data_IF_149373613417
#
_entry.id   IF_149373613417
#
_cell.length_a   1.000
_cell.length_b   1.000
_cell.length_c   1.000
_cell.angle_alpha   90.00
_cell.angle_beta   90.00
_cell.angle_gamma   90.00
#
_symmetry.space_group_name_H-M   'P 1'
#
loop_
_entity.id
_entity.type
_entity.pdbx_description
1 polymer ?
#
# COMPACT_ATOMS: atom_id res chain seq x y z
N UNK A 1 -9.92 -23.90 -13.35
CA UNK A 1 -9.08 -23.52 -14.71
C UNK A 1 -8.74 -24.98 -15.15
N UNK A 2 -8.67 -24.70 -16.89
CA UNK A 2 -8.18 -25.60 -17.09
C UNK A 2 -6.99 -24.88 -18.90
N UNK A 3 -5.70 -24.35 -18.48
CA UNK A 3 -5.22 -24.50 -19.27
C UNK A 3 -4.58 -25.11 -20.17
N UNK A 4 -4.67 -25.21 -21.26
CA UNK A 4 -3.80 -26.40 -22.37
C UNK A 4 -2.63 -25.28 -23.54
N UNK A 5 -2.09 -24.44 -22.82
CA UNK A 5 -1.07 -24.14 -23.87
C UNK A 5 0.39 -25.04 -24.20
N UNK A 6 0.41 -25.12 -25.26
CA UNK A 6 1.64 -25.71 -26.00
C UNK A 6 2.86 -24.99 -26.27
N UNK A 7 3.58 -25.58 -25.15
CA UNK A 7 4.85 -24.37 -25.47
C UNK A 7 5.55 -25.99 -25.46
N UNK A 8 6.49 -26.28 -27.01
CA UNK A 8 7.52 -26.91 -27.05
C UNK A 8 8.72 -26.37 -25.85
N UNK A 9 8.94 -27.11 -25.18
CA UNK A 9 10.45 -26.95 -24.58
C UNK A 9 11.41 -27.58 -25.17
N UNK A 10 12.30 -26.84 -24.90
CA UNK A 10 13.72 -27.18 -25.41
C UNK A 10 14.28 -27.36 -23.62
N UNK A 11 14.45 -27.95 -23.18
CA UNK A 11 15.47 -28.47 -21.37
C UNK A 11 16.73 -28.34 -22.02
N UNK A 12 17.64 -26.92 -21.16
CA UNK A 12 18.77 -27.36 -20.63
C UNK A 12 18.73 -26.83 -19.04
N UNK A 13 18.96 -28.34 -18.75
CA UNK A 13 19.64 -27.71 -16.89
C UNK A 13 20.79 -28.21 -16.45
N UNK A 14 21.36 -27.46 -16.00
CA UNK A 14 22.51 -27.56 -15.44
C UNK A 14 22.06 -26.16 -13.71
N UNK A 15 21.74 -27.00 -12.94
CA UNK A 15 22.05 -26.73 -11.92
C UNK A 15 23.40 -26.91 -10.55
N UNK A 16 23.73 -25.92 -9.76
CA UNK A 16 24.50 -26.16 -9.18
C UNK A 16 23.66 -25.97 -7.28
N UNK A 17 23.42 -27.05 -7.03
CA UNK A 17 22.94 -27.24 -5.99
C UNK A 17 23.86 -26.81 -4.69
N UNK A 18 23.41 -25.30 -4.03
CA UNK A 18 23.83 -24.68 -2.97
C UNK A 18 22.41 -25.30 -1.42
N UNK A 19 23.35 -26.23 -0.62
CA UNK A 19 22.07 -25.98 0.38
C UNK A 19 21.67 -24.93 0.75
N UNK A 20 20.93 -23.76 0.82
CA UNK A 20 19.99 -22.94 1.80
C UNK A 20 19.74 -23.31 2.89
N UNK A 21 20.66 -23.04 4.13
CA UNK A 21 19.55 -23.94 5.08
C UNK A 21 18.88 -22.69 5.79
N UNK A 22 17.83 -22.41 5.56
CA UNK A 22 16.91 -22.17 5.87
C UNK A 22 17.04 -22.11 7.58
N UNK A 23 17.44 -21.19 8.18
CA UNK A 23 16.94 -20.76 9.14
C UNK A 23 15.73 -20.35 9.77
N UNK A 24 15.23 -21.57 10.57
CA UNK A 24 13.42 -21.18 11.37
C UNK A 24 13.79 -20.72 12.28
N UNK A 25 13.39 -19.46 11.52
CA UNK A 25 13.10 -18.33 13.26
C UNK A 25 11.58 -18.21 13.40
N UNK A 26 11.30 -19.34 14.43
CA UNK A 26 10.21 -19.71 15.14
C UNK A 26 9.51 -18.85 16.54
N UNK A 27 9.62 -17.22 16.02
CA UNK A 27 8.83 -16.47 17.12
C UNK A 27 7.91 -15.53 16.13
N UNK A 28 6.67 -15.44 16.13
CA UNK A 28 6.15 -14.35 15.57
C UNK A 28 5.66 -13.06 16.61
N UNK A 29 6.38 -12.54 16.49
CA UNK A 29 6.31 -11.37 17.54
C UNK A 29 5.14 -10.40 16.98
N UNK A 30 4.61 -9.72 18.32
CA UNK A 30 3.36 -9.20 17.57
C UNK A 30 3.31 -7.89 18.36
N UNK A 31 2.46 -7.11 17.72
CA UNK A 31 2.26 -5.43 18.63
C UNK A 31 1.16 -5.61 19.33
N UNK A 32 1.21 -5.43 20.52
CA UNK A 32 -0.19 -5.03 21.45
C UNK A 32 -0.27 -3.49 21.49
N UNK A 33 -1.67 -2.94 21.21
CA UNK A 33 -1.68 -1.90 21.76
C UNK A 33 -1.48 -1.06 23.20
N UNK A 34 -1.25 -0.35 22.98
CA UNK A 34 -0.45 0.48 24.16
C UNK A 34 -1.75 1.28 25.11
N UNK A 35 -2.48 1.87 24.64
CA UNK A 35 -4.02 1.86 25.00
C UNK A 35 -5.59 1.79 24.31
N UNK A 36 -6.47 1.11 24.81
CA UNK A 36 -7.61 0.83 24.67
C UNK A 36 -8.58 1.74 25.26
N UNK A 37 -9.51 2.28 24.77
CA UNK A 37 -10.59 2.92 25.40
C UNK A 37 -11.94 2.79 24.17
N UNK A 38 -12.78 2.03 25.15
CA UNK A 38 -14.57 1.72 24.91
C UNK A 38 -15.34 3.15 24.28
N UNK A 39 -16.45 3.10 24.02
CA UNK A 39 -17.49 4.29 24.07
C UNK A 39 -16.78 5.04 22.85
N UNK A 40 -18.25 5.92 22.67
CA UNK A 40 -18.85 6.60 21.50
C UNK A 40 -17.52 8.08 22.02
N UNK A 41 -17.58 8.67 23.16
CA UNK A 41 -16.09 9.87 23.10
C UNK A 41 -15.52 9.02 23.81
N UNK A 42 -13.45 9.43 23.83
CA UNK A 42 -12.34 8.96 23.86
C UNK A 42 -12.43 9.61 25.39
N UNK A 43 -12.18 8.29 26.55
CA UNK A 43 -11.33 9.03 27.74
C UNK A 43 -10.81 7.34 27.85
N UNK A 44 -9.51 8.20 28.02
CA UNK A 44 -8.28 6.76 28.27
C UNK A 44 -8.36 6.77 29.51
N UNK A 45 -7.97 5.20 29.82
CA UNK A 45 -8.26 4.96 31.36
C UNK A 45 -6.80 5.29 32.03
N UNK A 46 -6.48 5.36 33.19
CA UNK A 46 -4.96 5.83 33.65
C UNK A 46 -4.66 3.93 33.86
N UNK A 47 -5.05 2.95 33.20
CA UNK A 47 -4.91 1.33 32.50
C UNK A 47 -5.69 1.45 31.96
N UNK A 48 -4.97 0.61 30.60
CA UNK A 48 -5.32 0.43 29.39
C UNK A 48 -5.74 -1.13 29.95
N UNK A 49 -7.17 -1.71 29.65
CA UNK A 49 -7.80 -2.86 29.93
C UNK A 49 -7.16 -4.29 28.77
N UNK A 50 -6.96 -5.20 29.03
CA UNK A 50 -6.60 -6.54 28.36
C UNK A 50 -7.28 -7.07 27.63
N UNK A 51 -8.73 -6.49 27.77
CA UNK A 51 -9.68 -7.57 27.11
C UNK A 51 -10.77 -6.36 27.32
N UNK A 52 -11.88 -6.25 26.41
CA UNK A 52 -13.06 -5.30 25.97
C UNK A 52 -14.10 -6.22 25.39
N UNK A 53 -15.22 -5.74 25.94
CA UNK A 53 -16.84 -5.96 24.75
C UNK A 53 -17.21 -4.69 24.07
N UNK A 54 -17.71 -4.89 22.88
CA UNK A 54 -18.51 -4.32 22.40
C UNK A 54 -20.17 -4.50 22.26
N UNK A 55 -21.21 -3.93 22.67
CA UNK A 55 -22.66 -4.38 22.52
C UNK A 55 -23.10 -2.98 21.70
N UNK A 56 -24.71 -2.98 22.22
CA UNK A 56 -25.28 -1.35 21.64
C UNK A 56 -25.54 -0.22 22.56
N UNK A 57 -24.67 -0.59 23.59
CA UNK A 57 -24.78 0.70 24.95
C UNK A 57 -23.23 0.88 24.56
N UNK A 58 -22.24 0.00 24.05
CA UNK A 58 -20.75 0.52 23.84
C UNK A 58 -20.31 -0.04 22.45
N UNK A 59 -20.87 0.67 21.29
CA UNK A 59 -20.50 -0.10 19.86
C UNK A 59 -18.68 -0.10 19.69
N UNK A 60 -18.30 1.11 19.86
CA UNK A 60 -17.25 1.50 19.35
C UNK A 60 -15.77 1.06 20.72
N UNK A 61 -14.74 0.51 19.96
CA UNK A 61 -13.38 0.95 20.83
C UNK A 61 -12.39 1.84 19.94
N UNK A 62 -11.73 2.23 20.56
CA UNK A 62 -10.56 3.27 20.08
C UNK A 62 -9.43 2.47 20.21
N UNK A 63 -7.79 2.38 19.57
CA UNK A 63 -6.66 1.60 19.94
C UNK A 63 -5.91 2.80 19.64
N UNK A 64 -4.64 2.75 20.70
CA UNK A 64 -3.77 3.97 20.08
C UNK A 64 -1.80 2.64 20.08
N UNK A 65 -2.13 2.44 19.11
CA UNK A 65 -0.58 1.40 19.33
C UNK A 65 0.75 2.35 19.91
N UNK A 66 0.25 3.89 20.24
CA UNK A 66 1.55 4.66 20.86
C UNK A 66 3.02 4.74 19.97
N UNK A 67 3.05 4.15 18.84
CA UNK A 67 3.62 4.76 17.45
C UNK A 67 3.48 3.40 16.32
N UNK A 68 3.57 4.03 15.00
CA UNK A 68 3.01 3.33 14.10
C UNK A 68 3.78 2.20 13.97
N UNK A 69 2.48 1.04 13.68
CA UNK A 69 2.85 -0.76 13.17
C UNK A 69 2.54 -0.92 12.09
N UNK A 70 3.05 -2.13 11.53
CA UNK A 70 3.22 -2.76 10.38
C UNK A 70 2.69 -4.40 11.18
N UNK A 71 1.93 -4.47 9.86
CA UNK A 71 1.54 -6.73 10.00
C UNK A 71 0.32 -6.90 9.67
N UNK A 72 -0.17 -8.13 10.38
CA UNK A 72 -1.29 -8.57 9.83
C UNK A 72 -2.60 -8.34 11.26
N UNK A 73 -3.33 -7.38 11.04
CA UNK A 73 -4.08 -6.98 12.08
C UNK A 73 -4.57 -8.30 13.05
N UNK A 74 -4.90 -8.63 13.91
CA UNK A 74 -5.85 -9.80 14.61
C UNK A 74 -6.59 -9.20 15.61
N UNK A 75 -7.26 -10.38 16.35
CA UNK A 75 -8.82 -10.60 17.19
C UNK A 75 -8.85 -11.72 17.61
N UNK A 76 -8.39 -12.21 19.31
CA UNK A 76 -8.88 -13.01 19.89
C UNK A 76 -10.15 -12.64 20.42
N UNK A 77 -11.17 -13.34 19.53
CA UNK A 77 -12.64 -13.48 20.12
C UNK A 77 -12.66 -14.35 21.56
N UNK A 78 -12.75 -13.92 22.72
CA UNK A 78 -12.88 -14.72 23.93
C UNK A 78 -14.73 -15.04 23.78
N UNK A 79 -15.66 -14.27 23.99
CA UNK A 79 -17.22 -14.43 24.25
C UNK A 79 -17.79 -13.63 22.47
N UNK A 80 -18.89 -14.55 22.41
CA UNK A 80 -19.58 -14.07 21.30
C UNK A 80 -21.20 -14.04 21.35
N UNK A 81 -21.79 -13.37 21.38
CA UNK A 81 -23.44 -13.77 21.46
C UNK A 81 -24.10 -13.49 19.99
N UNK A 82 -23.58 -15.32 19.32
CA UNK A 82 -24.36 -15.40 18.14
C UNK A 82 -23.71 -14.43 16.92
N UNK A 83 -23.79 -14.85 15.74
CA UNK A 83 -22.85 -13.81 14.83
C UNK A 83 -23.25 -12.64 15.05
N UNK A 84 -21.84 -11.89 14.73
CA UNK A 84 -22.03 -10.41 14.75
C UNK A 84 -20.95 -9.27 13.68
N UNK A 85 -21.17 -8.73 13.84
CA UNK A 85 -20.29 -7.98 12.26
C UNK A 85 -19.52 -6.71 12.84
N UNK A 86 -17.93 -6.69 12.73
CA UNK A 86 -17.48 -5.51 13.49
C UNK A 86 -16.73 -4.93 12.13
N UNK A 87 -16.94 -3.63 12.15
CA UNK A 87 -16.01 -2.59 11.16
C UNK A 87 -14.99 -2.34 12.29
N UNK A 88 -13.56 -2.32 11.14
CA UNK A 88 -12.42 -1.87 11.68
C UNK A 88 -11.34 -0.70 10.69
N UNK A 89 -11.13 0.03 11.03
CA UNK A 89 -10.42 1.12 10.45
C UNK A 89 -9.29 0.84 11.06
N UNK A 90 -8.07 1.94 10.09
CA UNK A 90 -6.48 1.83 10.88
C UNK A 90 -6.33 3.04 10.02
N UNK A 91 -5.47 3.78 11.02
CA UNK A 91 -4.93 5.16 10.75
C UNK A 91 -4.01 5.49 11.23
N UNK A 92 -2.81 6.36 10.21
CA UNK A 92 -1.95 7.17 11.18
C UNK A 92 -2.10 8.14 11.79
N UNK A 93 -3.18 9.24 10.82
CA UNK A 93 -3.30 10.74 11.68
C UNK A 93 -4.74 10.03 12.61
N UNK A 94 -4.61 10.56 13.97
CA UNK A 94 -5.49 10.30 14.88
C UNK A 94 -7.04 10.80 14.46
N UNK A 95 -7.27 11.49 13.26
CA UNK A 95 -8.46 12.16 12.57
C UNK A 95 -8.87 10.98 11.66
N UNK A 96 -7.75 10.19 11.12
CA UNK A 96 -8.76 9.09 10.11
C UNK A 96 -9.21 8.61 10.50
N UNK A 97 -9.45 7.61 11.85
CA UNK A 97 -10.89 7.06 12.39
C UNK A 97 -11.78 7.45 12.62
N UNK A 98 -12.17 9.01 12.28
CA UNK A 98 -13.57 9.53 12.23
C UNK A 98 -14.17 9.75 10.24
N UNK A 99 -12.93 9.72 9.71
CA UNK A 99 -13.66 9.67 7.96
C UNK A 99 -14.21 8.61 7.95
N UNK A 100 -15.39 8.67 6.59
CA UNK A 100 -16.00 6.96 6.85
C UNK A 100 -14.20 6.05 6.18
N UNK A 101 -13.79 6.49 5.12
CA UNK A 101 -12.42 5.76 4.36
C UNK A 101 -11.19 5.13 5.19
N UNK A 102 -11.53 6.22 7.08
CA UNK A 102 -10.24 6.57 7.77
C UNK A 102 -9.26 7.45 6.97
N UNK A 103 -7.92 6.96 6.89
CA UNK A 103 -6.82 7.81 6.43
C UNK A 103 -6.56 7.39 4.88
N UNK A 104 -7.34 6.43 4.34
CA UNK A 104 -6.82 5.88 2.83
C UNK A 104 -8.38 5.98 2.16
N UNK A 105 -8.62 5.02 0.97
CA UNK A 105 -6.96 3.93 0.92
C UNK A 105 -5.74 4.23 0.42
N UNK A 106 -4.83 3.44 -0.26
CA UNK A 106 -4.06 3.97 -0.81
C UNK A 106 -4.07 3.09 -1.98
N UNK A 107 -4.42 3.31 -3.14
CA UNK A 107 -4.96 3.11 -4.30
C UNK A 107 -3.30 2.89 -5.29
N UNK A 108 -2.39 3.17 -4.43
CA UNK A 108 -0.63 2.79 -5.37
C UNK A 108 -0.27 1.50 -4.82
N UNK A 109 -0.89 1.10 -4.14
CA UNK A 109 -0.07 0.18 -3.55
C UNK A 109 -0.89 -1.15 -3.97
N UNK A 110 -0.74 -1.99 -5.18
CA UNK A 110 -1.13 -2.57 -5.83
C UNK A 110 0.07 -4.09 -5.02
N UNK A 111 0.24 -4.48 -3.98
CA UNK A 111 0.91 -5.11 -2.75
C UNK A 111 0.21 -6.27 -2.29
N UNK A 112 0.97 -6.79 -1.18
CA UNK A 112 0.76 -7.16 -0.50
C UNK A 112 0.10 -7.20 0.98
N UNK A 113 0.04 -5.83 1.01
CA UNK A 113 -1.11 -5.05 1.85
C UNK A 113 -2.03 -4.32 1.43
N UNK A 114 -2.85 -4.56 2.63
CA UNK A 114 -4.63 -4.55 1.99
C UNK A 114 -4.71 -2.65 2.19
N UNK A 115 -4.66 -2.16 0.84
CA UNK A 115 -5.70 -0.89 0.45
C UNK A 115 -6.40 -0.17 0.94
N UNK A 116 -7.57 -1.08 1.68
CA UNK A 116 -8.66 -0.69 2.03
C UNK A 116 -8.00 -0.05 3.55
N UNK A 117 -8.58 1.17 4.50
CA UNK A 117 -8.00 1.36 5.33
C UNK A 117 -9.26 1.39 6.06
N UNK A 118 -10.85 0.17 5.62
CA UNK A 118 -11.55 0.00 5.98
C UNK A 118 -11.75 -1.34 6.24
N UNK A 119 -11.91 -2.31 6.85
CA UNK A 119 -12.22 -3.74 6.86
C UNK A 119 -13.83 -3.94 7.42
N UNK A 120 -14.59 -4.88 7.16
CA UNK A 120 -16.11 -5.21 7.65
C UNK A 120 -15.57 -7.14 7.90
N UNK A 121 -15.29 -7.14 9.23
CA UNK A 121 -15.68 -9.11 9.43
C UNK A 121 -16.45 -9.35 10.24
N UNK A 122 -16.94 -10.76 9.50
CA UNK A 122 -18.40 -11.45 10.18
C UNK A 122 -17.60 -12.29 11.22
N UNK A 123 -17.98 -12.35 12.60
CA UNK A 123 -17.65 -13.01 13.30
C UNK A 123 -18.71 -13.85 13.79
N UNK A 124 -18.20 -15.67 13.54
CA UNK A 124 -19.40 -16.50 13.71
C UNK A 124 -18.82 -17.22 14.53
N UNK A 125 -17.69 -16.96 15.66
CA UNK A 125 -16.75 -18.26 16.35
C UNK A 125 -15.69 -17.58 17.39
N UNK A 126 -15.75 -17.87 18.56
CA UNK A 126 -14.65 -17.34 19.43
C UNK A 126 -13.37 -18.23 18.58
N UNK A 127 -11.89 -17.38 19.19
CA UNK A 127 -10.58 -18.09 18.69
C UNK A 127 -9.94 -16.06 18.37
N UNK A 128 -8.61 -16.74 17.30
CA UNK A 128 -8.33 -16.19 16.80
C UNK A 128 -8.85 -15.70 14.91
N UNK A 129 -9.37 -14.55 15.25
CA UNK A 129 -9.61 -14.11 13.70
C UNK A 129 -8.85 -12.87 13.44
N UNK A 130 -8.19 -12.85 12.19
CA UNK A 130 -6.65 -12.18 11.57
C UNK A 130 -7.27 -11.78 9.71
N UNK A 131 -6.77 -10.46 9.66
CA UNK A 131 -7.13 -10.11 8.51
C UNK A 131 -6.42 -11.00 7.62
N UNK A 132 -6.87 -11.16 6.05
CA UNK A 132 -5.60 -12.26 5.15
C UNK A 132 -4.76 -11.14 4.60
N UNK A 133 -4.38 -9.62 5.12
CA UNK A 133 -3.46 -8.82 4.28
C UNK A 133 -2.79 -8.24 5.10
N UNK A 134 -1.86 -7.69 5.12
CA UNK A 134 -1.25 -6.75 5.92
C UNK A 134 -1.75 -5.25 6.13
N UNK A 135 -1.95 -4.66 7.01
CA UNK A 135 -1.99 -3.41 7.37
C UNK A 135 -0.41 -2.87 7.41
N UNK A 136 -0.17 -1.46 6.80
CA UNK A 136 1.56 -1.15 6.97
C UNK A 136 0.74 0.51 7.28
N UNK A 137 1.73 1.14 8.36
CA UNK A 137 1.93 2.22 8.51
C UNK A 137 0.45 2.55 9.40
N UNK A 138 0.11 1.83 10.70
CA UNK A 138 -1.15 2.33 11.29
C UNK A 138 -0.33 2.36 13.11
N UNK A 139 -1.14 3.67 13.49
CA UNK A 139 -0.83 3.65 15.50
C UNK A 139 -2.26 3.83 15.57
N UNK A 140 -3.28 3.79 15.09
CA UNK A 140 -4.91 4.20 15.92
C UNK A 140 -5.51 3.14 14.99
N UNK A 141 -6.61 2.30 15.72
CA UNK A 141 -7.50 1.70 14.99
C UNK A 141 -8.72 1.38 15.75
N UNK A 142 -9.63 1.76 15.05
CA UNK A 142 -10.75 1.85 15.79
C UNK A 142 -12.02 0.57 14.78
N UNK A 143 -12.64 0.01 15.98
CA UNK A 143 -13.36 -1.25 16.18
C UNK A 143 -15.05 -1.13 16.43
N UNK A 144 -15.63 -1.25 15.55
CA UNK A 144 -17.32 -0.93 15.59
C UNK A 144 -18.19 -2.00 15.53
N UNK A 145 -18.74 -2.34 16.38
CA UNK A 145 -20.02 -3.31 16.49
C UNK A 145 -21.40 -2.67 15.35
N UNK A 146 -21.34 -3.20 14.00
CA UNK A 146 -22.01 -2.73 13.26
C UNK A 146 -23.20 -3.48 12.93
N UNK A 147 -23.15 -4.69 13.55
CA UNK A 147 -24.61 -5.63 13.18
C UNK A 147 -24.31 -7.06 14.33
N UNK A 148 -25.44 -7.26 15.11
CA UNK A 148 -25.67 -8.58 16.21
C UNK A 148 -25.42 -7.87 17.63
N UNK A 149 -25.32 -8.59 18.32
CA UNK A 149 -25.40 -8.42 20.20
C UNK A 149 -24.55 -8.12 20.83
N UNK A 150 -23.30 -8.85 20.96
CA UNK A 150 -22.18 -8.91 21.75
C UNK A 150 -21.22 -9.09 21.58
N UNK A 151 -20.43 -8.82 21.89
CA UNK A 151 -18.56 -9.28 21.21
C UNK A 151 -17.28 -9.39 22.01
N UNK A 152 -16.39 -9.90 22.73
CA UNK A 152 -15.86 -10.06 23.61
C UNK A 152 -14.29 -9.95 22.93
N UNK A 153 -13.56 -9.26 23.42
CA UNK A 153 -11.86 -9.32 22.70
C UNK A 153 -11.38 -9.35 24.17
N UNK A 154 -10.40 -10.67 24.03
CA UNK A 154 -9.21 -10.84 25.24
C UNK A 154 -7.95 -10.46 24.55
N UNK A 155 -7.81 -10.07 23.29
CA UNK A 155 -6.92 -9.61 22.70
C UNK A 155 -6.84 -9.11 21.34
N UNK A 156 -6.33 -7.90 20.98
CA UNK A 156 -6.47 -7.59 19.67
C UNK A 156 -4.20 -6.60 19.24
N UNK A 157 -4.56 -6.94 18.23
CA UNK A 157 -3.01 -6.29 17.48
C UNK A 157 -2.55 -6.70 16.54
N UNK A 158 -1.27 -6.64 16.48
CA UNK A 158 -0.71 -7.11 14.80
C UNK A 158 -0.08 -7.69 14.50
N UNK A 159 -0.25 -9.09 14.03
CA UNK A 159 1.08 -9.85 13.79
C UNK A 159 2.22 -9.59 13.25
N UNK A 160 3.73 -9.11 13.84
CA UNK A 160 4.68 -8.90 12.93
C UNK A 160 5.14 -9.30 11.53
N UNK A 161 5.42 -8.75 10.51
CA UNK A 161 6.43 -9.33 9.56
C UNK A 161 7.53 -8.60 9.35
N UNK A 162 8.28 -7.59 10.42
CA UNK A 162 9.04 -6.92 10.88
C UNK A 162 9.91 -6.55 11.96
N UNK A 163 10.59 -7.32 12.80
CA UNK A 163 11.64 -7.27 13.84
C UNK A 163 12.63 -5.88 13.44
N UNK A 164 11.89 -4.69 13.44
CA UNK A 164 13.18 -3.81 13.76
C UNK A 164 12.70 -2.92 15.12
N UNK A 165 13.63 -2.90 15.89
CA UNK A 165 13.66 -2.82 17.38
C UNK A 165 14.94 -2.06 17.75
N UNK A 166 14.81 -0.61 17.74
CA UNK A 166 15.68 0.29 18.08
C UNK A 166 15.13 1.55 18.69
N UNK A 167 15.23 2.10 19.70
CA UNK A 167 14.55 3.37 20.38
C UNK A 167 14.51 4.83 20.03
N UNK A 168 15.29 4.70 18.91
CA UNK A 168 15.62 6.09 18.00
C UNK A 168 14.31 6.69 17.14
N UNK A 169 13.30 5.95 17.43
CA UNK A 169 12.58 6.87 15.78
C UNK A 169 11.08 7.29 16.48
N UNK A 170 11.38 8.96 16.65
CA UNK A 170 10.44 9.60 17.64
C UNK A 170 9.16 10.25 16.15
N UNK A 171 10.08 10.57 15.09
CA UNK A 171 8.89 10.87 14.18
C UNK A 171 9.42 10.81 12.74
N UNK A 172 8.35 10.71 11.52
CA UNK A 172 8.44 10.29 10.91
C UNK A 172 9.18 8.85 10.18
N UNK A 173 10.69 8.95 10.58
CA UNK A 173 11.35 7.74 9.56
C UNK A 173 10.83 6.15 9.57
N UNK A 174 10.07 6.02 10.67
CA UNK A 174 9.53 4.34 10.62
C UNK A 174 8.23 4.23 9.80
N UNK A 175 7.85 4.97 9.21
CA UNK A 175 6.85 4.54 7.29
C UNK A 175 7.73 3.81 6.60
N UNK A 176 8.68 5.00 6.15
CA UNK A 176 9.58 4.45 5.47
C UNK A 176 10.34 2.77 5.53
N UNK A 177 10.74 2.53 6.90
CA UNK A 177 11.09 0.88 7.16
C UNK A 177 10.29 0.21 7.41
N UNK A 178 8.88 0.33 7.26
CA UNK A 178 7.72 -0.52 7.58
C UNK A 178 7.19 -0.52 5.93
N UNK A 179 8.32 -0.32 5.02
CA UNK A 179 8.16 -0.56 3.43
C UNK A 179 9.43 -1.98 3.21
N UNK A 180 9.81 -2.22 4.31
CA UNK A 180 10.51 -3.78 4.04
C UNK A 180 10.32 -5.09 4.28
N UNK A 181 10.50 -6.05 3.86
CA UNK A 181 9.82 -6.93 4.04
C UNK A 181 10.62 -8.03 3.51
N UNK A 182 10.54 -8.91 5.29
CA UNK A 182 11.61 -10.13 5.92
C UNK A 182 10.81 -11.25 4.75
N UNK A 183 12.21 -11.62 4.18
CA UNK A 183 11.66 -13.10 3.11
C UNK A 183 10.89 -13.82 4.04
N UNK A 184 9.84 -14.50 3.07
CA UNK A 184 8.73 -15.82 3.54
C UNK A 184 7.52 -15.26 4.75
N UNK A 185 7.71 -14.04 4.53
CA UNK A 185 6.73 -13.06 5.80
C UNK A 185 5.33 -13.02 5.14
N UNK A 186 5.33 -12.99 3.45
CA UNK A 186 4.47 -12.54 2.73
C UNK A 186 3.46 -13.52 2.35
N UNK A 187 2.29 -13.53 2.81
CA UNK A 187 1.34 -14.79 2.07
C UNK A 187 0.70 -14.37 0.60
N UNK A 188 0.81 -15.36 0.33
CA UNK A 188 0.20 -15.44 -1.40
C UNK A 188 -1.06 -14.29 -1.48
N UNK A 189 -1.14 -13.01 -1.91
CA UNK A 189 -2.57 -12.36 -2.30
C UNK A 189 -3.71 -13.04 -2.83
N UNK A 190 -3.24 -13.77 -3.66
CA UNK A 190 -4.34 -14.86 -4.44
C UNK A 190 -4.32 -16.37 -3.38
N UNK A 191 -5.51 -16.85 -3.31
CA UNK A 191 -5.67 -18.43 -2.59
C UNK A 191 -5.74 -19.03 -3.95
N UNK A 192 -5.11 -19.94 -4.76
CA UNK A 192 -5.09 -20.71 -6.26
C UNK A 192 -6.16 -21.98 -5.55
N UNK A 193 -8.00 -21.99 -6.09
CA UNK A 193 -8.27 -23.25 -6.44
C UNK A 193 -8.01 -24.00 -7.63
N UNK A 194 -7.60 -25.26 -7.49
CA UNK A 194 -7.57 -25.78 -8.87
C UNK A 194 -8.66 -26.00 -9.90
N UNK A 195 -9.75 -26.22 -9.01
CA UNK A 195 -11.10 -25.69 -9.45
C UNK A 195 -11.39 -24.64 -10.39
N UNK A 196 -11.57 -23.94 -8.87
CA UNK A 196 -12.80 -23.02 -8.72
C UNK A 196 -11.34 -21.68 -9.09
N UNK A 197 -10.51 -21.70 -9.27
CA UNK A 197 -9.37 -20.74 -10.24
C UNK A 197 -9.07 -19.73 -8.92
N UNK A 198 -8.53 -18.92 -9.08
CA UNK A 198 -7.85 -18.02 -8.50
C UNK A 198 -9.06 -16.73 -7.36
N UNK A 199 -8.64 -17.04 -6.01
CA UNK A 199 -9.46 -16.01 -5.03
C UNK A 199 -8.82 -14.52 -4.89
N UNK A 200 -9.22 -13.85 -5.28
CA UNK A 200 -8.66 -12.40 -5.13
C UNK A 200 -9.16 -11.72 -4.48
N UNK A 201 -8.14 -11.45 -3.20
CA UNK A 201 -9.10 -10.24 -1.84
C UNK A 201 -9.25 -8.70 -2.72
N UNK A 202 -10.19 -8.08 -1.96
CA UNK A 202 -10.43 -6.66 -2.10
C UNK A 202 -8.98 -5.92 -2.53
N UNK A 203 -8.27 -5.70 -3.76
CA UNK A 203 -6.67 -4.84 -3.93
C UNK A 203 -7.28 -4.54 -5.27
N UNK A 204 -6.64 -3.49 -5.56
CA UNK A 204 -6.80 -2.74 -6.64
C UNK A 204 -6.08 -3.69 -7.85
N UNK A 205 -6.83 -4.14 -8.84
CA UNK A 205 -6.17 -4.87 -10.11
C UNK A 205 -4.87 -4.13 -10.86
N UNK A 206 -4.00 -4.57 -10.64
CA UNK A 206 -2.22 -4.15 -11.51
C UNK A 206 -2.63 -4.15 -12.84
N UNK A 207 -2.52 -3.32 -13.72
CA UNK A 207 -2.05 -3.42 -15.07
C UNK A 207 -0.93 -3.92 -15.27
N UNK A 208 -0.81 -5.53 -15.77
CA UNK A 208 0.42 -6.21 -16.38
C UNK A 208 1.12 -5.45 -17.83
N UNK A 209 2.11 -5.04 -17.51
CA UNK A 209 2.74 -4.11 -18.32
C UNK A 209 3.41 -5.24 -19.57
N UNK A 210 3.29 -6.43 -19.40
CA UNK A 210 3.45 -7.44 -21.14
C UNK A 210 2.23 -7.25 -21.56
N UNK A 211 1.39 -6.62 -21.11
CA UNK A 211 -0.18 -6.93 -22.16
C UNK A 211 -0.40 -4.89 -22.42
N UNK A 212 0.65 -4.06 -21.80
CA UNK A 212 0.55 -3.12 -22.43
C UNK A 212 0.05 -2.31 -23.91
N UNK A 213 0.38 -3.05 -24.80
CA UNK A 213 0.76 -2.74 -25.97
C UNK A 213 -0.51 -3.48 -26.17
N UNK A 214 -2.24 -3.85 -25.66
CA UNK A 214 -3.20 -4.25 -26.05
C UNK A 214 -4.07 -3.48 -26.90
N UNK A 215 -4.41 -2.73 -28.19
CA UNK A 215 -5.11 -2.60 -28.86
C UNK A 215 -6.64 -2.93 -29.17
N UNK A 216 -7.78 -2.64 -29.06
CA UNK A 216 -8.97 -2.96 -29.69
C UNK A 216 -9.68 -4.46 -29.70
N UNK A 217 -9.23 -4.94 -27.89
CA UNK A 217 -9.11 -6.49 -27.93
C UNK A 217 -11.02 -6.81 -27.06
N UNK A 218 -11.20 -7.87 -26.83
CA UNK A 218 -12.50 -8.70 -26.45
C UNK A 218 -11.72 -9.33 -25.25
N UNK A 219 -11.76 -8.67 -23.72
CA UNK A 219 -11.46 -9.62 -22.40
C UNK A 219 -12.91 -10.70 -21.96
N UNK A 220 -12.57 -11.84 -22.31
CA UNK A 220 -13.29 -12.17 -21.49
C UNK A 220 -13.06 -13.71 -20.69
N UNK A 221 -13.82 -13.09 -19.07
CA UNK A 221 -13.64 -13.86 -18.07
C UNK A 221 -14.97 -14.77 -17.28
N UNK A 222 -14.78 -15.32 -15.97
CA UNK A 222 -15.79 -15.85 -15.58
C UNK A 222 -15.44 -15.12 -13.93
N UNK A 223 -16.00 -14.60 -13.16
CA UNK A 223 -16.12 -14.60 -12.00
C UNK A 223 -17.06 -14.80 -10.84
N UNK A 224 -16.75 -15.18 -9.64
CA UNK A 224 -17.09 -15.44 -8.39
C UNK A 224 -17.55 -14.33 -7.57
N UNK A 225 -18.68 -13.74 -7.45
CA UNK A 225 -18.66 -12.22 -6.38
C UNK A 225 -19.12 -13.29 -5.34
N UNK A 226 -18.28 -13.55 -4.51
CA UNK A 226 -18.08 -13.91 -2.42
C UNK A 226 -18.74 -12.99 -2.35
N UNK A 227 -18.18 -11.53 -2.19
CA UNK A 227 -19.55 -10.62 -0.97
C UNK A 227 -19.37 -9.39 -2.09
N UNK A 228 -20.42 -8.46 -2.46
CA UNK A 228 -20.13 -6.86 -2.83
C UNK A 228 -20.02 -7.04 -4.33
N UNK A 229 -19.25 -7.58 -4.58
CA UNK A 229 -18.48 -7.04 -5.99
C UNK A 229 -17.30 -7.21 -6.51
N UNK A 230 -16.75 -7.24 -7.71
CA UNK A 230 -15.53 -7.46 -8.57
C UNK A 230 -15.43 -6.53 -9.20
N UNK A 231 -13.94 -6.15 -9.47
CA UNK A 231 -13.35 -5.36 -10.31
C UNK A 231 -12.55 -5.53 -11.18
N UNK A 232 -11.93 -5.25 -12.14
CA UNK A 232 -10.83 -5.31 -13.28
C UNK A 232 -10.85 -4.34 -13.86
N UNK A 233 -9.29 -4.14 -14.51
CA UNK A 233 -8.83 -2.78 -15.31
C UNK A 233 -8.29 -3.30 -16.79
N UNK A 234 -8.75 -2.27 -17.80
CA UNK A 234 -8.30 -2.29 -19.19
C UNK A 234 -8.10 -0.79 -19.51
N UNK A 235 -6.71 -0.80 -19.69
CA UNK A 235 -5.80 0.34 -20.44
C UNK A 235 -5.47 0.60 -19.16
N UNK A 236 -3.51 1.03 -20.14
CA UNK A 236 -2.81 1.38 -18.23
C UNK A 236 -3.17 2.91 -18.43
N UNK A 237 -2.86 3.34 -17.46
CA UNK A 237 -3.57 4.73 -16.51
C UNK A 237 -2.89 5.17 -15.72
N UNK A 238 -2.26 6.79 -15.29
CA UNK A 238 -1.22 7.13 -13.86
C UNK A 238 -1.89 7.38 -12.77
N UNK A 239 -1.66 7.83 -11.86
CA UNK A 239 -2.02 7.88 -10.51
C UNK A 239 -3.17 8.71 -10.15
N UNK A 240 -4.31 8.41 -9.32
CA UNK A 240 -4.70 7.35 -7.89
C UNK A 240 -5.99 7.40 -7.09
N UNK A 241 -6.76 7.25 -6.26
CA UNK A 241 -7.78 7.02 -5.73
C UNK A 241 -7.81 6.29 -4.70
N UNK A 242 -9.33 5.78 -3.81
CA UNK A 242 -9.66 5.18 -3.00
C UNK A 242 -10.83 3.60 -2.50
N UNK A 243 -11.68 3.82 -1.57
CA UNK A 243 -12.68 2.52 -1.16
C UNK A 243 -12.38 2.18 0.25
N UNK A 244 -13.46 1.96 1.47
CA UNK A 244 -14.72 1.72 1.12
C UNK A 244 -15.57 1.74 2.36
N UNK A 245 -15.59 3.05 3.45
CA UNK A 245 -17.15 3.16 4.07
C UNK A 245 -18.10 3.36 3.20
N UNK A 246 -19.12 2.84 2.95
CA UNK A 246 -19.84 2.75 1.40
C UNK A 246 -21.32 3.73 1.57
N UNK A 247 -21.08 5.25 1.33
CA UNK A 247 -22.22 5.85 0.38
C UNK A 247 -22.32 4.99 -0.51
N UNK A 248 -24.02 4.28 -0.46
CA UNK A 248 -24.10 4.20 -1.79
C UNK A 248 -24.82 4.66 -2.85
N UNK A 249 -24.38 5.90 -2.30
CA UNK A 249 -24.53 6.62 -4.29
C UNK A 249 -22.97 6.55 -4.86
N UNK A 250 -22.31 6.02 -4.40
CA UNK A 250 -20.48 5.90 -5.00
C UNK A 250 -20.19 4.34 -5.79
N UNK A 251 -21.01 3.15 -5.04
CA UNK A 251 -20.90 2.14 -6.32
C UNK A 251 -22.73 1.29 -5.38
N UNK A 252 -23.10 1.70 -6.32
CA UNK A 252 -25.08 1.20 -6.29
C UNK A 252 -25.08 -0.38 -6.24
N UNK A 253 -25.49 -1.25 -5.26
CA UNK A 253 -25.73 -2.16 -5.78
C UNK A 253 -26.36 -2.60 -7.09
N UNK A 254 -26.54 -3.86 -7.99
CA UNK A 254 -26.76 -4.45 -9.42
C UNK A 254 -26.39 -3.26 -10.74
N UNK A 255 -25.03 -2.56 -10.05
CA UNK A 255 -24.34 -1.91 -11.18
C UNK A 255 -23.28 -1.76 -11.74
N UNK A 256 -22.98 -1.53 -12.64
CA UNK A 256 -21.28 -1.53 -13.19
C UNK A 256 -21.26 0.32 -13.07
N UNK A 257 -20.05 0.26 -12.94
CA UNK A 257 -19.79 1.39 -13.02
C UNK A 257 -18.12 1.90 -13.58
N UNK A 258 -18.06 2.77 -14.87
CA UNK A 258 -17.08 3.19 -15.57
C UNK A 258 -15.98 4.39 -14.94
N UNK A 259 -14.85 4.39 -15.13
CA UNK A 259 -13.83 5.42 -14.73
C UNK A 259 -12.72 5.39 -15.11
N UNK A 260 -12.24 6.59 -15.11
CA UNK A 260 -10.80 7.14 -15.66
C UNK A 260 -9.79 7.53 -14.78
N UNK A 261 -8.56 6.74 -14.54
CA UNK A 261 -7.87 6.84 -13.43
C UNK A 261 -7.19 5.61 -12.31
N UNK A 262 -7.70 5.90 -11.63
CA UNK A 262 -6.97 4.08 -10.55
C UNK A 262 -8.34 3.89 -9.90
N UNK A 263 -9.36 4.44 -9.62
CA UNK A 263 -10.56 3.64 -8.89
C UNK A 263 -11.75 4.51 -9.62
N UNK A 264 -12.36 4.99 -8.37
CA UNK A 264 -13.88 5.72 -8.66
C UNK A 264 -13.93 7.19 -7.51
N UNK A 265 -12.94 7.39 -6.78
CA UNK A 265 -13.23 8.91 -5.85
C UNK A 265 -11.40 9.47 -6.29
N UNK A 266 -11.64 10.62 -5.95
CA UNK A 266 -10.52 11.29 -5.69
C UNK A 266 -9.67 11.16 -4.38
N UNK A 267 -8.33 11.42 -4.90
CA UNK A 267 -7.20 11.26 -3.86
C UNK A 267 -6.22 12.26 -3.85
N UNK A 268 -5.51 12.94 -2.85
CA UNK A 268 -4.55 14.12 -2.79
C UNK A 268 -3.63 13.86 -3.68
N UNK A 269 -2.97 14.73 -4.72
CA UNK A 269 -2.36 14.92 -5.60
C UNK A 269 -2.82 13.85 -7.17
N UNK A 270 -3.99 13.10 -6.99
CA UNK A 270 -4.43 11.89 -7.71
C UNK A 270 -5.99 11.71 -7.95
N UNK A 271 -5.88 12.74 -9.78
CA UNK A 271 -6.89 12.71 -9.97
C UNK A 271 -8.00 11.24 -10.60
N UNK A 272 -9.33 11.18 -10.70
CA UNK A 272 -9.65 10.16 -11.26
C UNK A 272 -11.38 10.86 -11.26
N UNK A 273 -11.68 10.35 -12.64
CA UNK A 273 -13.22 10.64 -13.22
C UNK A 273 -14.49 8.99 -13.21
N UNK A 274 -15.42 9.38 -12.20
CA UNK A 274 -16.06 8.66 -12.54
C UNK A 274 -16.82 8.67 -13.55
N UNK A 275 -16.88 8.09 -14.54
CA UNK A 275 -17.85 8.74 -16.18
C UNK A 275 -18.40 8.48 -15.84
N UNK A 276 -19.77 7.21 -15.62
CA UNK A 276 -21.05 6.44 -16.00
C UNK A 276 -20.92 5.37 -14.69
N UNK A 277 -22.45 5.43 -14.15
CA UNK A 277 -22.91 4.18 -13.36
C UNK A 277 -24.17 3.13 -14.26
N UNK A 278 -24.31 2.57 -14.92
CA UNK A 278 -25.02 1.43 -15.94
C UNK A 278 -25.56 0.54 -15.12
N UNK A 279 -27.21 0.78 -14.42
CA UNK A 279 -28.06 -0.11 -13.71
C UNK A 279 -28.03 -1.88 -14.71
N UNK A 280 -27.52 -2.72 -13.91
CA UNK A 280 -27.54 -4.26 -14.57
C UNK A 280 -28.72 -4.46 -14.54
N UNK A 281 -29.34 -5.19 -16.25
CA UNK A 281 -31.21 -5.38 -16.41
C UNK A 281 -31.25 -6.70 -15.75
N UNK A 282 -30.30 -6.76 -14.96
CA UNK A 282 -31.68 -8.53 -13.88
C UNK A 282 -30.68 -8.41 -12.32
N UNK A 283 -30.72 -9.10 -11.71
CA UNK A 283 -30.65 -9.42 -10.32
C UNK A 283 -29.12 -10.38 -10.13
N UNK A 284 -28.27 -9.59 -9.76
CA UNK A 284 -26.81 -9.79 -8.95
C UNK A 284 -26.83 -10.37 -7.80
N UNK A 285 -26.49 -11.54 -7.75
CA UNK A 285 -26.70 -12.50 -6.66
C UNK A 285 -24.99 -12.63 -5.94
N UNK A 286 -24.81 -12.71 -4.81
CA UNK A 286 -23.38 -13.07 -4.12
C UNK A 286 -23.36 -14.51 -4.63
N UNK A 287 -22.31 -15.53 -4.33
CA UNK A 287 -22.21 -16.66 -4.23
C UNK A 287 -22.54 -17.36 -6.01
N UNK A 288 -22.96 -16.39 -6.97
CA UNK A 288 -22.66 -17.25 -8.21
C UNK A 288 -21.92 -16.50 -9.19
N UNK A 289 -21.67 -17.73 -10.14
CA UNK A 289 -20.39 -17.42 -11.27
C UNK A 289 -20.91 -16.57 -12.48
N UNK A 290 -20.28 -15.20 -13.06
CA UNK A 290 -20.77 -14.22 -14.10
C UNK A 290 -19.92 -14.74 -15.17
N UNK A 291 -20.19 -14.72 -16.62
CA UNK A 291 -19.67 -14.44 -17.17
C UNK A 291 -19.47 -13.11 -18.32
N UNK A 292 -18.44 -12.46 -17.69
CA UNK A 292 -18.11 -11.03 -18.32
C UNK A 292 -17.38 -11.02 -19.58
N UNK A 293 -17.32 -10.31 -20.37
CA UNK A 293 -16.70 -9.45 -21.89
C UNK A 293 -17.31 -8.22 -21.47
N UNK A 294 -15.76 -7.64 -22.06
CA UNK A 294 -15.62 -6.18 -22.24
C UNK A 294 -14.70 -6.48 -23.28
N UNK A 295 -15.24 -5.28 -24.42
CA UNK A 295 -14.51 -5.19 -25.87
C UNK A 295 -14.69 -3.94 -25.58
N UNK A 296 -13.20 -3.43 -26.28
CA UNK A 296 -12.72 -2.40 -26.74
C UNK A 296 -12.38 -2.60 -27.97
N UNK A 297 -13.57 -1.09 -28.98
CA UNK A 297 -13.46 -1.24 -30.78
C UNK A 297 -13.50 0.25 -30.54
N UNK A 298 -13.30 -0.11 -32.47
CA UNK A 298 -13.71 1.31 -33.12
C UNK A 298 -12.73 2.49 -32.79
N UNK A 299 -11.82 2.62 -31.78
CA UNK A 299 -10.80 2.99 -31.20
C UNK A 299 -11.56 4.05 -30.14
N UNK A 300 -12.64 4.27 -30.07
CA UNK A 300 -13.36 5.04 -28.68
C UNK A 300 -14.50 4.71 -27.66
N UNK A 301 -14.57 3.19 -28.64
CA UNK A 301 -16.05 2.55 -27.94
C UNK A 301 -15.47 1.59 -27.08
N UNK A 302 -16.26 1.57 -26.32
CA UNK A 302 -15.89 0.12 -24.67
C UNK A 302 -17.90 -0.31 -24.73
N UNK A 303 -17.74 -1.60 -24.43
CA UNK A 303 -18.65 -2.30 -24.18
C UNK A 303 -18.47 -3.32 -23.42
N UNK A 304 -19.96 -3.40 -21.96
CA UNK A 304 -19.61 -4.72 -21.22
C UNK A 304 -20.74 -5.37 -21.50
N UNK A 305 -20.95 -6.90 -21.45
CA UNK A 305 -21.69 -7.67 -21.48
C UNK A 305 -21.42 -8.69 -20.24
N UNK A 306 -22.73 -9.27 -19.55
CA UNK A 306 -23.02 -10.17 -17.99
C UNK A 306 -23.83 -11.44 -18.77
N UNK A 307 -23.28 -12.50 -18.64
CA UNK A 307 -24.29 -13.71 -19.07
C UNK A 307 -24.54 -13.75 -20.64
N UNK A 308 -23.87 -13.24 -21.65
CA UNK A 308 -24.65 -12.32 -23.25
C UNK A 308 -25.54 -11.51 -23.27
N UNK A 309 -25.81 -10.99 -21.81
CA UNK A 309 -26.47 -9.51 -21.84
C UNK A 309 -25.68 -8.63 -22.17
N UNK A 310 -25.79 -7.47 -23.07
CA UNK A 310 -25.27 -6.09 -22.65
C UNK A 310 -25.56 -5.24 -21.53
N UNK A 311 -24.61 -4.64 -21.02
CA UNK A 311 -25.18 -3.83 -19.90
C UNK A 311 -25.01 -2.51 -20.24
N UNK A 312 -23.80 -2.42 -20.95
CA UNK A 312 -23.90 -0.93 -21.84
C UNK A 312 -22.94 -1.00 -22.98
N UNK A 313 -22.63 -0.03 -23.82
CA UNK A 313 -21.91 0.33 -25.10
C UNK A 313 -21.83 2.03 -25.28
N UNK A 314 -20.88 2.44 -25.16
CA UNK A 314 -20.84 3.84 -25.16
C UNK A 314 -18.98 3.86 -26.10
N UNK A 315 -19.42 5.61 -26.04
CA UNK A 315 -17.78 5.58 -26.34
C UNK A 315 -17.29 6.71 -25.33
N UNK A 316 -16.32 6.60 -25.36
CA UNK A 316 -15.38 7.42 -24.52
C UNK A 316 -15.01 8.18 -24.82
N UNK A 317 -15.23 9.31 -25.92
CA UNK A 317 -15.57 10.54 -26.27
C UNK A 317 -16.67 11.01 -25.50
N UNK A 318 -17.83 10.47 -25.03
CA UNK A 318 -18.96 11.02 -24.71
C UNK A 318 -18.51 11.52 -23.33
N UNK A 319 -17.60 10.99 -22.49
CA UNK A 319 -17.29 11.81 -21.30
C UNK A 319 -16.23 12.48 -21.17
N UNK A 320 -16.03 13.62 -20.57
CA UNK A 320 -14.86 14.59 -19.57
C UNK A 320 -14.32 13.71 -18.84
N UNK A 321 -13.11 14.13 -19.87
CA UNK A 321 -11.84 12.84 -18.71
C UNK A 321 -10.62 13.88 -18.92
N UNK A 322 -10.27 15.46 -18.18
CA UNK A 322 -9.60 16.15 -17.80
C UNK A 322 -8.79 16.64 -19.13
N UNK A 323 -9.63 16.68 -20.27
CA UNK A 323 -9.36 17.53 -21.43
C UNK A 323 -8.02 16.84 -22.25
N UNK A 324 -7.86 15.38 -21.96
CA UNK A 324 -7.17 14.35 -22.95
C UNK A 324 -7.89 13.35 -23.24
N UNK A 325 -8.02 12.82 -24.41
CA UNK A 325 -8.93 11.54 -24.96
C UNK A 325 -8.17 10.41 -24.18
N UNK A 326 -8.90 9.63 -23.92
CA UNK A 326 -8.56 8.18 -23.74
C UNK A 326 -8.44 6.80 -24.62
N UNK A 327 -7.08 6.84 -24.58
CA UNK A 327 -6.17 5.68 -25.21
C UNK A 327 -7.02 4.22 -25.29
N UNK A 328 -7.26 3.78 -26.35
CA UNK A 328 -7.69 1.99 -26.72
C UNK A 328 -6.34 1.23 -26.43
N UNK A 329 -5.70 1.49 -26.30
CA UNK A 329 -4.15 1.06 -26.51
C UNK A 329 -3.81 0.64 -24.59
N UNK A 330 -3.65 -0.67 -24.10
CA UNK A 330 -2.97 -0.62 -22.65
C UNK A 330 -3.37 -2.22 -21.98
N UNK A 331 -2.88 -2.16 -21.03
CA UNK A 331 -2.99 -3.49 -20.17
C UNK A 331 -3.98 -3.92 -19.73
N UNK A 332 -4.12 -5.26 -19.87
CA UNK A 332 -5.50 -5.83 -18.80
C UNK A 332 -4.87 -6.02 -17.43
N UNK A 333 -5.45 -5.91 -16.02
CA UNK A 333 -5.63 -6.28 -14.87
C UNK A 333 -6.82 -6.80 -14.21
N UNK A 334 -6.33 -8.08 -13.44
CA UNK A 334 -6.68 -8.30 -12.82
C UNK A 334 -5.68 -8.66 -11.25
N UNK A 335 -5.91 -8.63 -9.93
CA UNK A 335 -5.79 -7.91 -8.41
C UNK A 335 -4.06 -8.81 -8.32
N UNK A 336 -3.31 -9.05 -9.11
CA UNK A 336 -1.63 -9.20 -8.82
C UNK A 336 -0.91 -9.80 -10.06
N UNK A 337 0.26 -9.13 -10.72
CA UNK A 337 1.16 -10.17 -11.19
C UNK A 337 2.74 -9.22 -10.84
N UNK A 338 3.80 -9.84 -10.27
CA UNK A 338 5.24 -9.59 -10.92
C UNK A 338 5.35 -10.66 -11.40
N UNK A 339 6.25 -10.52 -12.18
CA UNK A 339 6.93 -11.24 -12.81
C UNK A 339 8.10 -10.59 -13.36
N UNK A 340 9.56 -10.56 -11.93
CA UNK A 340 10.10 -9.73 -11.62
C UNK A 340 11.67 -9.99 -12.45
N UNK A 341 11.41 -9.63 -14.19
CA UNK A 341 12.36 -9.72 -15.50
C UNK A 341 13.31 -8.19 -15.80
N UNK A 342 12.87 -7.71 -15.34
CA UNK A 342 13.49 -6.20 -15.20
C UNK A 342 14.81 -6.36 -13.71
N UNK A 343 15.73 -6.54 -14.06
CA UNK A 343 17.25 -6.44 -12.97
C UNK A 343 16.76 -4.43 -12.76
N UNK A 344 16.31 -4.05 -12.31
CA UNK A 344 16.51 -2.93 -12.10
C UNK A 344 17.91 -2.32 -11.38
N UNK A 345 19.09 -1.90 -12.20
CA UNK A 345 20.11 -1.27 -12.18
C UNK A 345 19.52 0.15 -11.50
N UNK A 346 19.81 0.39 -9.99
CA UNK A 346 19.87 1.89 -9.19
C UNK A 346 20.72 2.90 -10.09
N UNK A 347 21.45 2.09 -11.05
CA UNK A 347 22.49 3.38 -11.30
C UNK A 347 22.27 3.87 -12.81
N UNK A 348 21.11 3.66 -13.59
CA UNK A 348 20.61 3.80 -14.79
C UNK A 348 21.30 5.57 -15.06
N UNK A 349 21.99 5.50 -15.64
CA UNK A 349 22.50 6.44 -16.63
C UNK A 349 21.30 7.35 -17.26
N UNK A 350 21.21 8.93 -17.54
CA UNK A 350 20.25 9.63 -17.94
C UNK A 350 19.68 9.52 -19.07
N UNK A 351 18.44 9.00 -18.93
CA UNK A 351 17.37 8.44 -20.40
C UNK A 351 16.83 7.33 -19.91
N UNK A 352 15.96 6.53 -19.61
CA UNK A 352 15.02 6.98 -20.34
C UNK A 352 14.08 7.28 -18.96
N UNK A 353 13.69 6.91 -17.42
CA UNK A 353 12.99 7.02 -16.63
C UNK A 353 14.08 7.57 -15.42
N UNK A 354 13.47 8.96 -14.22
CA UNK A 354 13.33 9.39 -13.07
C UNK A 354 11.97 9.65 -12.96
N UNK A 355 10.76 9.25 -13.31
CA UNK A 355 9.52 9.75 -12.66
C UNK A 355 9.33 10.69 -11.33
N UNK A 356 10.60 9.80 -9.95
CA UNK A 356 10.31 10.39 -9.02
C UNK A 356 11.94 10.07 -8.18
N UNK A 357 12.98 11.48 -7.94
CA UNK A 357 13.67 11.36 -7.46
C UNK A 357 13.77 11.39 -5.63
N UNK A 358 13.27 10.80 -5.23
CA UNK A 358 12.66 11.11 -3.95
C UNK A 358 12.94 9.14 -3.52
N UNK A 359 12.59 8.80 -4.48
CA UNK A 359 12.69 6.80 -4.56
C UNK A 359 14.60 6.41 -4.64
N UNK A 360 15.27 7.16 -5.43
CA UNK A 360 16.95 7.12 -5.04
C UNK A 360 17.06 6.96 -3.17
N UNK A 361 16.61 7.67 -3.14
CA UNK A 361 16.83 7.70 -1.20
C UNK A 361 16.30 6.73 -0.68
N UNK A 362 14.79 6.19 -0.78
CA UNK A 362 14.38 5.34 -0.32
C UNK A 362 14.96 3.82 -0.81
N UNK A 363 15.97 3.71 -2.09
CA UNK A 363 16.61 2.77 -2.33
C UNK A 363 17.75 2.71 -1.36
N UNK A 364 18.61 3.97 -1.08
CA UNK A 364 19.42 3.81 -0.72
C UNK A 364 19.13 3.40 0.87
N UNK A 365 18.24 3.82 1.35
CA UNK A 365 17.33 3.46 2.90
C UNK A 365 17.58 1.69 2.98
N UNK A 366 16.87 1.41 1.75
CA UNK A 366 16.60 -0.31 1.58
C UNK A 366 18.25 -1.08 1.96
N UNK A 367 18.74 -0.53 1.00
CA UNK A 367 20.14 -0.63 1.32
C UNK A 367 20.76 -0.73 2.68
N UNK A 368 21.07 0.88 3.08
CA UNK A 368 21.73 0.84 4.57
C UNK A 368 20.28 -0.49 5.54
N UNK A 369 19.39 -0.37 5.53
CA UNK A 369 18.80 -1.54 6.22
C UNK A 369 19.15 -2.92 6.13
N UNK A 370 19.04 -3.10 4.84
CA UNK A 370 19.72 -5.19 4.25
C UNK A 370 20.84 -4.94 4.72
N UNK A 371 22.25 -3.89 4.75
CA UNK A 371 23.52 -3.71 5.17
C UNK A 371 23.62 -4.24 6.94
N UNK A 372 22.53 -3.64 7.53
CA UNK A 372 22.27 -3.65 8.71
C UNK A 372 21.63 -4.48 9.56
N UNK A 373 21.02 -5.10 8.45
CA UNK A 373 20.57 -6.72 9.00
C UNK A 373 20.99 -7.91 8.95
N UNK A 374 21.47 -8.02 7.72
CA UNK A 374 22.67 -8.53 7.02
C UNK A 374 24.00 -8.80 7.40
N UNK A 375 24.74 -7.85 7.85
CA UNK A 375 25.96 -7.42 7.92
C UNK A 375 26.94 -8.27 6.42
N UNK A 376 25.90 -8.17 5.39
CA UNK A 376 26.79 -8.17 4.21
C UNK A 376 27.80 -7.09 3.74
N UNK A 377 28.54 -6.58 4.34
CA UNK A 377 29.80 -5.76 4.27
C UNK A 377 30.40 -6.32 2.90
N UNK A 378 30.72 -7.26 2.16
CA UNK A 378 30.98 -7.38 1.09
C UNK A 378 30.26 -7.01 -0.49
N UNK A 379 29.26 -7.03 -0.01
CA UNK A 379 28.09 -6.48 -1.01
C UNK A 379 27.98 -4.76 -0.68
N UNK A 380 28.26 -4.63 0.35
CA UNK A 380 28.31 -3.41 0.67
C UNK A 380 29.52 -2.60 0.26
N UNK A 381 30.49 -2.95 0.45
CA UNK A 381 32.12 -2.65 -0.42
C UNK A 381 31.89 -2.70 -1.74
N UNK A 382 31.48 -3.67 -2.21
CA UNK A 382 31.47 -3.66 -3.62
C UNK A 382 30.50 -3.03 -4.95
N UNK A 383 29.88 -2.11 -3.60
CA UNK A 383 28.30 -1.32 -4.73
C UNK A 383 28.45 -0.07 -4.07
N UNK A 384 29.22 0.08 -3.06
CA UNK A 384 29.80 1.54 -2.25
C UNK A 384 29.98 2.64 -3.37
N UNK A 385 30.73 2.35 -4.32
CA UNK A 385 31.31 3.20 -5.38
C UNK A 385 30.56 3.99 -6.28
N UNK A 386 28.98 3.47 -6.32
CA UNK A 386 27.82 3.70 -7.08
C UNK A 386 27.15 4.58 -6.01
N UNK A 387 27.32 4.03 -4.55
CA UNK A 387 25.99 4.57 -3.65
C UNK A 387 27.04 5.97 -3.37
N UNK A 388 28.28 6.31 -3.57
CA UNK A 388 28.60 7.27 -3.54
C UNK A 388 28.24 8.13 -4.60
N UNK A 389 28.41 8.12 -5.73
CA UNK A 389 27.80 8.98 -6.73
C UNK A 389 26.63 9.41 -6.40
N UNK A 390 25.15 8.46 -5.81
CA UNK A 390 24.25 8.76 -5.45
C UNK A 390 24.19 10.03 -4.66
N UNK A 391 24.99 9.83 -3.78
CA UNK A 391 24.93 10.72 -1.96
C UNK A 391 25.98 11.88 -2.58
N UNK A 392 26.43 12.15 -3.68
CA UNK A 392 26.94 13.16 -4.62
C UNK A 392 26.26 14.12 -5.28
N UNK A 393 24.92 12.88 -5.89
CA UNK A 393 24.04 13.98 -6.58
C UNK A 393 23.15 14.49 -5.51
N UNK A 394 22.34 13.54 -4.88
CA UNK A 394 21.42 13.77 -3.97
C UNK A 394 22.07 15.15 -2.53
N UNK A 395 23.33 15.41 -2.60
CA UNK A 395 23.73 16.60 -2.05
C UNK A 395 24.06 17.92 -3.16
N UNK A 396 24.21 17.74 -4.47
CA UNK A 396 23.95 18.69 -5.85
C UNK A 396 22.48 19.85 -5.62
N UNK A 397 21.39 18.44 -5.39
CA UNK A 397 20.02 19.08 -5.16
C UNK A 397 19.87 19.84 -3.95
N UNK A 398 20.56 20.24 -3.24
CA UNK A 398 20.88 21.38 -2.08
C UNK A 398 20.73 22.85 -2.67
N UNK A 399 19.61 23.80 -2.18
CA UNK A 399 19.82 24.76 -2.55
C UNK A 399 20.42 25.72 -1.77
N UNK A 400 21.20 26.64 -2.68
CA UNK A 400 22.11 27.62 -2.13
C UNK A 400 21.44 28.56 -1.22
N UNK A 401 20.39 29.24 -1.26
CA UNK A 401 19.73 30.34 0.01
C UNK A 401 19.03 30.20 0.88
N UNK A 402 18.47 28.97 0.95
CA UNK A 402 17.98 27.89 2.27
C UNK A 402 18.51 26.49 2.65
N UNK A 403 19.03 26.56 2.16
CA UNK A 403 20.07 24.93 2.52
C UNK A 403 18.93 23.42 2.46
N UNK A 404 17.54 24.18 1.87
CA UNK A 404 16.87 22.84 1.97
C UNK A 404 17.05 21.53 0.41
N UNK A 405 16.26 21.03 0.10
CA UNK A 405 16.65 19.84 -0.83
C UNK A 405 15.23 19.87 -1.96
N UNK A 406 16.10 20.51 -3.16
CA UNK A 406 15.39 20.80 -3.97
C UNK A 406 15.18 19.76 -5.84
N UNK A 407 14.11 18.75 -5.35
CA UNK A 407 13.86 17.59 -6.51
C UNK A 407 13.05 17.92 -7.78
N UNK A 408 13.19 17.67 -9.40
CA UNK A 408 12.65 17.75 -9.96
C UNK A 408 11.48 17.33 -9.95
N UNK A 409 10.87 16.13 -9.12
CA UNK A 409 10.24 15.44 -8.68
C UNK A 409 10.38 14.64 -7.77
N UNK A 410 9.40 14.56 -6.48
CA UNK A 410 9.01 13.60 -5.58
C UNK A 410 7.26 12.82 -5.65
N UNK A 411 7.35 11.92 -4.78
CA UNK A 411 6.29 10.85 -4.77
C UNK A 411 5.83 11.36 -3.06
N UNK A 412 6.87 11.39 -1.82
CA UNK A 412 6.54 11.56 -0.52
C UNK A 412 6.07 13.04 0.12
N UNK A 413 6.12 14.61 -0.54
CA UNK A 413 5.36 15.39 -0.22
C UNK A 413 5.96 16.62 -1.66
N UNK A 414 6.00 17.56 -1.37
CA UNK A 414 6.78 18.75 -2.31
C UNK A 414 8.01 18.46 -2.58
N UNK A 415 8.61 18.46 -3.75
CA UNK A 415 9.46 18.35 -4.20
C UNK A 415 10.66 19.31 -3.83
N UNK A 416 10.54 20.66 -4.24
CA UNK A 416 11.12 21.76 -3.75
C UNK A 416 10.55 22.02 -1.73
N UNK A 417 11.69 22.41 -1.46
CA UNK A 417 11.44 22.94 0.09
C UNK A 417 10.87 21.87 0.59
N UNK A 418 10.57 20.78 0.37
CA UNK A 418 9.50 19.92 1.33
C UNK A 418 10.22 19.27 2.23
N UNK A 419 9.26 19.86 3.81
CA UNK A 419 9.93 18.82 4.81
C UNK A 419 10.18 17.35 4.81
N UNK A 420 8.96 16.96 4.27
CA UNK A 420 9.43 14.85 3.99
C UNK A 420 10.08 14.82 2.92
N UNK A 421 10.58 15.31 1.81
CA UNK A 421 12.36 15.54 1.00
C UNK A 421 13.30 16.01 2.36
N UNK A 422 13.57 16.94 3.02
CA UNK A 422 14.23 17.39 3.71
C UNK A 422 14.25 16.14 4.67
N UNK A 423 13.87 15.76 5.63
CA UNK A 423 13.28 14.46 6.69
C UNK A 423 14.21 13.08 5.84
N UNK A 424 13.53 12.74 4.89
CA UNK A 424 14.21 11.79 3.72
C UNK A 424 15.71 11.81 3.65
N UNK A 425 15.99 13.01 3.40
CA UNK A 425 17.46 12.95 3.32
C UNK A 425 18.70 13.29 4.08
N UNK A 426 18.06 13.62 5.20
CA UNK A 426 18.31 13.88 6.72
C UNK A 426 18.66 11.93 7.26
N UNK A 427 17.62 11.29 7.16
CA UNK A 427 17.87 9.92 7.24
C UNK A 427 19.00 9.12 5.98
N UNK A 428 18.92 9.38 4.48
CA UNK A 428 19.91 8.88 4.28
C UNK A 428 21.15 9.10 4.00
N UNK A 429 21.63 10.37 4.88
CA UNK A 429 22.92 11.11 5.25
C UNK A 429 23.14 9.94 6.36
N UNK A 430 22.61 9.86 7.04
CA UNK A 430 23.09 9.50 8.53
C UNK A 430 22.97 7.32 8.07
N UNK A 431 22.34 7.42 7.08
CA UNK A 431 22.40 6.28 7.03
C UNK A 431 23.67 5.53 6.08
N UNK A 432 23.98 6.23 5.34
CA UNK A 432 25.46 6.87 4.43
C UNK A 432 26.46 7.20 5.32
N UNK A 433 26.33 7.66 6.24
CA UNK A 433 27.11 7.62 7.33
C UNK A 433 27.67 6.24 8.21
N UNK A 434 26.89 5.18 8.86
CA UNK A 434 26.79 4.33 9.00
C UNK A 434 27.44 2.86 8.07
N UNK A 435 27.08 3.46 7.03
CA UNK A 435 27.72 2.18 5.66
C UNK A 435 29.69 2.83 5.71
N UNK A 436 29.40 4.55 5.50
CA UNK A 436 30.88 4.61 5.44
C UNK A 436 32.01 4.24 6.82
N UNK A 437 31.16 4.44 7.69
CA UNK A 437 32.30 4.26 9.17
C UNK A 437 32.38 2.49 8.62
N UNK A 438 31.20 1.78 8.49
CA UNK A 438 31.66 0.17 8.63
C UNK A 438 32.51 -0.11 7.70
N UNK A 439 32.80 0.28 6.15
CA UNK A 439 33.57 -0.04 5.55
C UNK A 439 34.98 0.97 5.25
N UNK A 440 34.91 1.41 6.86
CA UNK A 440 36.11 2.40 7.00
C UNK A 440 36.88 3.88 6.29
N UNK A 441 35.69 3.79 5.59
CA UNK A 441 35.82 5.43 4.71
C UNK A 441 35.21 6.93 5.88
N UNK A 442 36.08 7.01 6.83
CA UNK A 442 35.93 7.86 7.67
C UNK A 442 35.71 9.28 7.50
N UNK A 443 36.25 9.65 6.11
CA UNK A 443 36.12 11.12 5.58
C UNK A 443 34.63 11.00 5.22
N UNK A 444 33.82 10.15 4.44
CA UNK A 444 33.15 10.46 4.01
C UNK A 444 31.87 10.21 4.81
N UNK A 445 31.71 9.61 6.24
CA UNK A 445 30.91 9.36 7.22
C UNK A 445 30.68 10.64 7.70
N UNK A 446 32.17 11.57 8.23
CA UNK A 446 32.33 12.56 8.94
C UNK A 446 31.36 13.83 8.28
N UNK A 447 31.69 14.13 6.91
CA UNK A 447 30.76 14.55 5.74
C UNK A 447 29.33 14.46 6.01
N UNK A 448 28.80 13.25 5.53
CA UNK A 448 27.28 13.00 6.02
C UNK A 448 26.76 13.19 7.01
N UNK A 449 27.34 12.69 8.24
CA UNK A 449 27.07 13.29 9.50
C UNK A 449 27.17 14.69 10.18
N UNK A 450 27.80 15.39 9.45
CA UNK A 450 27.60 16.95 9.52
C UNK A 450 26.38 17.53 8.40
N UNK A 451 26.90 17.24 7.41
CA UNK A 451 25.79 17.77 6.48
C UNK A 451 24.46 17.57 6.95
N UNK A 452 23.79 15.95 7.52
CA UNK A 452 22.44 15.53 7.89
C UNK A 452 22.50 16.57 9.10
N UNK A 453 23.38 17.10 10.32
CA UNK A 453 23.07 17.93 11.08
C UNK A 453 22.90 19.51 10.60
N UNK A 454 23.69 19.64 9.77
CA UNK A 454 23.35 20.76 9.42
C UNK A 454 21.72 21.66 8.48
N UNK A 455 21.73 20.69 7.79
CA UNK A 455 20.52 20.57 7.40
C UNK A 455 19.00 20.20 7.95
N UNK A 456 19.35 19.76 9.20
CA UNK A 456 18.27 19.73 10.18
C UNK A 456 18.34 20.93 10.65
N UNK A 457 19.11 21.53 11.02
CA UNK A 457 19.51 22.96 12.19
C UNK A 457 19.36 24.28 11.50
N UNK A 458 19.91 24.37 10.47
CA UNK A 458 19.96 25.32 9.55
C UNK A 458 19.16 25.49 8.64
N UNK A 459 18.53 24.64 8.06
CA UNK A 459 17.63 24.83 6.59
C UNK A 459 16.06 24.05 7.48
N UNK A 460 15.51 22.54 7.80
CA UNK A 460 14.38 22.14 7.86
C UNK A 460 13.74 23.19 9.56
N UNK A 461 14.90 22.80 10.46
CA UNK A 461 13.42 23.90 11.36
C UNK A 461 13.68 25.07 11.64
N UNK A 462 14.87 25.91 10.42
CA UNK A 462 15.23 27.31 10.64
C UNK A 462 13.68 27.62 9.35
N UNK A 463 13.66 27.19 8.84
CA UNK A 463 12.33 27.80 7.56
C UNK A 463 11.11 26.55 7.37
N UNK A 464 11.04 25.63 8.14
CA UNK A 464 9.56 24.45 7.82
C UNK A 464 8.97 24.44 9.69
N UNK A 465 10.36 24.69 10.02
CA UNK A 465 9.46 24.61 11.55
C UNK A 465 7.92 25.80 12.14
N UNK A 466 7.18 25.02 12.52
CA UNK A 466 5.82 25.73 13.12
C UNK A 466 5.30 26.00 14.17
N UNK A 467 6.04 27.06 15.27
CA UNK A 467 5.94 26.51 16.65
C UNK A 467 4.59 26.62 17.04
N UNK A 468 3.38 27.54 16.70
CA UNK A 468 2.18 27.69 16.95
C UNK A 468 1.47 26.42 16.55
N UNK A 469 1.87 25.19 15.74
CA UNK A 469 1.37 23.93 15.07
C UNK A 469 2.51 22.96 15.98
N UNK A 470 3.08 23.07 16.07
CA UNK A 470 4.09 22.12 17.11
C UNK A 470 4.65 20.97 15.61
N UNK A 471 4.68 21.21 14.93
CA UNK A 471 4.62 20.58 13.25
C UNK A 471 6.32 21.38 12.52
N UNK A 472 6.40 20.77 11.46
CA UNK A 472 6.96 21.58 10.22
C UNK A 472 5.76 21.71 9.56
N UNK A 473 5.99 22.69 8.48
CA UNK A 473 4.74 22.40 7.32
C UNK A 473 5.43 22.12 6.24
N UNK A 474 4.80 22.20 5.00
CA UNK A 474 5.16 21.99 4.01
C UNK A 474 5.18 23.35 3.13
N UNK A 475 6.48 23.43 2.21
CA UNK A 475 6.97 25.03 2.24
C UNK A 475 5.65 24.97 1.04
N UNK A 476 5.07 26.77 1.05
CA UNK A 476 4.33 27.04 0.18
C UNK A 476 4.52 27.60 -1.36
#
# INVERSE_FOLDING_TARGET
MRFKLLLNVAFWAQGLLLPARAAVINSTSVFTPKAIATGQDIKWPDSSPKAFSLDSESPFATIDYGSEVAGYPFFQVSTLEGPVQIEVKYSEPYHGRQHPWSDGPYSFATSLSNVARVETFEVTHTGKLQSPLIKRGQRWQSIRLVAGKSVMFSAVGSTVTMLCSTKIWKPGAKAASLACLENGTQGPIWTIDPVKGAFVHSTRAPPNVETATFENYTLVFEAFIERAGVWWTMVNCPKKTTFANINKTLTPANSILLAKGYDFVNQTTLETYLLDTFTIPFVVHEKQWYKIATVLSGGDRISVQINGTQVFNTSLSDYYTGGSAVSLSGAIGFGWDITPSTTVQAFGERGEYPALEDYQMLGFLSFYHYVNQTNDFDYAAHTWSQWRKQMHWMLSTRNSIDGLIDLASAFLGVSSGGSAVGCLTVETLKGAAGIAEALGHAADAKKYQRTAHDLVLQSINAHLWNEKLGAHAESQ
#
